data_IF_995009443771
#
_entry.id   IF_995009443771
#
_cell.length_a   1.000
_cell.length_b   1.000
_cell.length_c   1.000
_cell.angle_alpha   90.00
_cell.angle_beta   90.00
_cell.angle_gamma   90.00
#
_symmetry.space_group_name_H-M   'P 1'
#
loop_
_entity.id
_entity.type
_entity.pdbx_description
1 polymer ?
#
# COMPACT_ATOMS: atom_id res chain seq x y z
N UNK A 1 -59.39 -3.41 72.35
CA UNK A 1 -58.27 -4.08 71.12
C UNK A 1 -56.91 -3.41 71.62
N UNK A 2 -56.31 -3.52 72.22
CA UNK A 2 -55.17 -3.33 72.83
C UNK A 2 -54.04 -3.78 71.69
N UNK A 3 -53.08 -3.13 70.77
CA UNK A 3 -52.39 -3.83 70.22
C UNK A 3 -50.93 -3.09 70.64
N UNK A 4 -50.60 -4.40 71.65
CA UNK A 4 -49.56 -4.21 72.04
C UNK A 4 -48.11 -4.49 71.27
N UNK A 5 -47.52 -2.97 71.03
CA UNK A 5 -46.15 -3.25 70.27
C UNK A 5 -44.94 -4.03 70.53
N UNK A 6 -44.98 -5.10 69.93
CA UNK A 6 -43.52 -5.89 70.86
C UNK A 6 -42.53 -5.21 69.96
N UNK A 7 -41.05 -4.79 70.66
CA UNK A 7 -40.08 -4.83 69.88
C UNK A 7 -39.43 -6.30 69.92
N UNK A 8 -39.12 -6.70 68.93
CA UNK A 8 -37.87 -7.50 67.85
C UNK A 8 -37.01 -6.92 68.04
N UNK A 9 -36.10 -7.93 68.85
CA UNK A 9 -34.73 -7.37 68.71
C UNK A 9 -34.03 -8.60 67.18
N UNK A 10 -33.73 -8.03 66.37
CA UNK A 10 -33.23 -8.59 64.96
C UNK A 10 -31.87 -9.14 65.60
N UNK A 11 -31.43 -8.85 66.58
CA UNK A 11 -29.78 -9.15 66.64
C UNK A 11 -28.92 -8.48 65.78
N UNK A 12 -27.35 -8.69 65.87
CA UNK A 12 -26.55 -7.97 64.78
C UNK A 12 -26.42 -8.83 63.40
N UNK A 13 -27.01 -7.73 62.09
CA UNK A 13 -27.18 -8.12 60.79
C UNK A 13 -26.13 -7.85 60.16
N UNK A 14 -25.32 -8.94 60.21
CA UNK A 14 -23.80 -9.01 59.22
C UNK A 14 -24.59 -8.82 57.71
N UNK A 15 -24.22 -7.40 57.04
CA UNK A 15 -24.30 -7.04 55.63
C UNK A 15 -23.01 -7.75 54.35
N UNK A 16 -22.85 -9.18 53.89
CA UNK A 16 -21.20 -8.79 53.38
C UNK A 16 -21.90 -7.60 51.72
N UNK A 17 -20.75 -7.18 51.71
CA UNK A 17 -20.93 -6.53 50.70
C UNK A 17 -21.24 -7.22 48.90
N UNK A 18 -22.54 -6.95 48.53
CA UNK A 18 -22.09 -7.87 47.28
C UNK A 18 -21.25 -7.43 45.87
N UNK A 19 -20.15 -7.65 45.81
CA UNK A 19 -18.94 -7.28 45.19
C UNK A 19 -19.85 -7.35 43.45
N UNK A 20 -20.92 -6.67 43.40
CA UNK A 20 -20.73 -6.73 41.67
C UNK A 20 -20.05 -6.66 41.01
N UNK A 21 -18.68 -7.20 40.59
CA UNK A 21 -17.31 -7.14 39.80
C UNK A 21 -18.46 -6.73 38.70
N UNK A 22 -18.07 -5.33 38.45
CA UNK A 22 -18.03 -4.57 36.96
C UNK A 22 -17.42 -5.58 36.40
N UNK A 23 -18.13 -5.77 35.45
CA UNK A 23 -16.91 -6.91 34.61
C UNK A 23 -16.42 -5.83 33.53
N UNK A 24 -15.34 -5.89 33.73
CA UNK A 24 -14.10 -4.85 33.05
C UNK A 24 -14.81 -4.76 31.38
N UNK A 25 -15.53 -3.65 31.73
CA UNK A 25 -16.01 -3.29 29.94
C UNK A 25 -14.53 -3.18 29.48
N UNK A 26 -13.70 -4.05 28.62
CA UNK A 26 -12.73 -3.93 27.93
C UNK A 26 -13.44 -3.17 26.58
N UNK A 27 -12.97 -1.92 26.83
CA UNK A 27 -13.54 -0.48 25.37
C UNK A 27 -12.47 -0.91 25.03
N UNK A 28 -12.72 -1.81 23.94
CA UNK A 28 -11.80 -2.05 22.76
C UNK A 28 -11.86 -0.65 21.63
N UNK A 29 -11.40 -0.15 22.39
CA UNK A 29 -10.83 0.85 21.32
C UNK A 29 -10.99 0.86 19.81
N UNK A 30 -11.92 0.86 18.88
CA UNK A 30 -12.29 0.82 17.62
C UNK A 30 -10.91 1.42 16.91
N UNK A 31 -9.39 0.93 16.59
CA UNK A 31 -8.34 1.59 16.08
C UNK A 31 -8.95 2.45 14.75
N UNK A 32 -8.72 3.67 14.98
CA UNK A 32 -8.66 4.50 13.97
C UNK A 32 -8.18 4.52 12.88
N UNK A 33 -8.78 4.47 11.64
CA UNK A 33 -7.89 3.35 10.17
C UNK A 33 -7.31 4.55 9.85
N UNK A 34 -7.07 5.71 10.41
CA UNK A 34 -6.61 7.16 9.70
C UNK A 34 -6.39 7.68 10.86
N UNK A 35 -5.13 8.05 11.46
CA UNK A 35 -4.42 8.43 12.47
C UNK A 35 -3.12 9.92 12.15
N UNK A 36 -3.35 10.97 12.22
CA UNK A 36 -2.86 12.60 11.93
C UNK A 36 -2.15 12.65 13.09
N UNK A 37 -1.08 12.38 12.53
CA UNK A 37 0.59 12.95 13.33
C UNK A 37 0.92 14.96 12.56
N UNK A 38 1.75 14.94 13.27
CA UNK A 38 2.38 16.11 12.87
C UNK A 38 3.06 16.55 11.49
N UNK A 39 3.92 15.29 11.14
CA UNK A 39 4.46 15.56 10.07
C UNK A 39 3.72 14.13 8.74
N UNK A 40 2.79 13.50 9.22
CA UNK A 40 2.30 12.13 8.45
C UNK A 40 1.12 12.00 9.15
N UNK A 41 0.72 11.17 8.42
CA UNK A 41 -0.65 10.51 8.23
C UNK A 41 -0.59 8.95 8.36
N UNK A 42 -1.09 9.20 9.15
CA UNK A 42 -0.90 6.73 9.29
C UNK A 42 -1.86 6.07 8.76
N UNK A 43 -2.11 5.37 8.10
CA UNK A 43 -3.57 4.55 7.58
C UNK A 43 -2.68 3.30 8.37
N UNK A 44 -4.04 2.67 9.11
CA UNK A 44 -3.63 1.61 9.97
C UNK A 44 -4.02 0.36 8.16
N UNK A 45 -3.41 -0.76 8.28
CA UNK A 45 -3.92 -1.29 7.22
C UNK A 45 -4.65 -2.81 8.07
N UNK A 46 -4.72 -2.90 9.49
CA UNK A 46 -5.59 -4.19 10.16
C UNK A 46 -7.00 -3.76 9.68
N UNK A 47 -7.36 -2.41 9.80
CA UNK A 47 -8.87 -1.82 9.63
C UNK A 47 -9.27 -2.14 8.19
N UNK A 48 -8.18 -2.63 7.49
CA UNK A 48 -9.12 -2.55 5.94
C UNK A 48 -9.63 -4.31 5.92
N UNK A 49 -11.06 -4.37 5.34
CA UNK A 49 -11.97 -5.24 5.68
C UNK A 49 -11.80 -6.17 4.63
N UNK A 50 -11.19 -5.72 3.54
CA UNK A 50 -10.64 -6.49 2.14
C UNK A 50 -9.81 -7.88 2.81
N UNK A 51 -9.56 -8.41 3.56
CA UNK A 51 -9.23 -9.40 3.98
C UNK A 51 -7.77 -9.87 3.36
N UNK A 52 -6.53 -9.73 3.17
CA UNK A 52 -5.51 -10.03 3.07
C UNK A 52 -5.00 -9.95 1.23
N UNK A 53 -6.25 -9.67 0.85
CA UNK A 53 -6.22 -10.37 -0.54
C UNK A 53 -5.50 -9.23 -1.92
N UNK A 54 -5.44 -7.84 -1.20
CA UNK A 54 -5.06 -7.02 -1.62
C UNK A 54 -3.53 -6.68 -1.53
N UNK A 55 -3.02 -5.04 -2.28
CA UNK A 55 -2.06 -4.70 -2.24
C UNK A 55 -2.11 -3.55 -0.94
N UNK A 56 -1.29 -2.81 -1.33
CA UNK A 56 -1.17 -1.20 -0.74
C UNK A 56 -1.55 -0.32 -1.17
N UNK A 57 -2.34 -0.61 -2.25
CA UNK A 57 -2.70 0.42 -3.41
C UNK A 57 -4.52 0.43 -2.88
N UNK A 58 -4.73 -0.78 -2.54
CA UNK A 58 -6.04 -1.37 -2.35
C UNK A 58 -6.73 -0.44 -0.31
N UNK A 59 -5.58 -0.27 0.06
CA UNK A 59 -5.39 0.21 1.60
C UNK A 59 -5.91 1.31 1.26
N UNK A 60 -4.69 2.23 0.46
CA UNK A 60 -4.87 3.66 0.27
C UNK A 60 -6.09 4.10 -0.67
N UNK A 61 -6.31 3.17 -1.43
CA UNK A 61 -7.93 3.77 -2.55
C UNK A 61 -8.98 4.57 -1.21
N UNK A 62 -9.13 3.64 -0.25
CA UNK A 62 -9.90 4.23 0.88
C UNK A 62 -9.31 5.28 1.76
N UNK A 63 -8.42 6.31 0.95
CA UNK A 63 -7.97 7.19 2.30
C UNK A 63 -8.00 8.51 1.88
N UNK A 64 -8.45 9.57 2.47
CA UNK A 64 -8.55 10.87 1.80
C UNK A 64 -7.37 11.62 1.46
N UNK A 65 -7.71 12.10 -0.09
CA UNK A 65 -6.43 12.53 -0.79
C UNK A 65 -6.20 11.96 -1.77
N UNK A 66 -6.23 10.38 -1.55
CA UNK A 66 -5.62 9.73 -2.60
C UNK A 66 -6.45 9.28 -3.87
N UNK A 67 -6.64 9.15 -5.03
CA UNK A 67 -7.34 8.33 -6.13
C UNK A 67 -6.91 7.59 -6.36
N UNK A 68 -7.16 6.59 -7.04
CA UNK A 68 -6.98 5.43 -8.16
C UNK A 68 -7.44 5.42 -9.44
N UNK A 69 -7.17 5.93 -10.51
CA UNK A 69 -7.57 5.50 -11.53
C UNK A 69 -8.13 3.97 -12.01
N UNK A 70 -8.88 3.96 -13.47
CA UNK A 70 -9.04 3.02 -14.08
C UNK A 70 -8.05 2.16 -14.05
N UNK A 71 -6.81 2.07 -14.45
CA UNK A 71 -5.54 1.93 -14.91
C UNK A 71 -4.73 1.16 -13.50
N UNK A 72 -5.12 1.55 -12.09
CA UNK A 72 -4.79 0.90 -10.94
C UNK A 72 -3.48 2.42 -10.87
N UNK A 73 -3.05 3.39 -11.05
CA UNK A 73 -2.07 4.40 -11.44
C UNK A 73 -3.27 5.26 -9.59
N UNK A 74 -2.14 4.84 -8.70
CA UNK A 74 -2.22 6.31 -7.61
C UNK A 74 -1.82 7.33 -7.77
N UNK A 75 -2.91 8.26 -7.38
CA UNK A 75 -2.53 9.73 -7.37
C UNK A 75 -2.54 10.55 -5.69
N UNK A 76 -2.17 11.12 -5.73
CA UNK A 76 -1.98 11.79 -4.20
C UNK A 76 -1.93 13.46 -4.43
N UNK A 77 -3.01 13.92 -3.98
CA UNK A 77 -3.35 15.26 -4.05
C UNK A 77 -3.23 15.95 -5.32
N UNK A 78 -3.48 14.61 -6.34
CA UNK A 78 -3.73 15.56 -7.93
C UNK A 78 -2.33 14.68 -8.74
N UNK A 79 -1.36 14.37 -7.98
CA UNK A 79 -0.35 13.96 -8.77
C UNK A 79 0.41 12.51 -8.61
N UNK A 80 1.26 12.26 -9.18
CA UNK A 80 1.48 10.66 -8.90
C UNK A 80 3.32 10.71 -8.75
N UNK A 81 3.65 12.06 -8.44
CA UNK A 81 5.01 12.36 -8.17
C UNK A 81 5.39 12.19 -6.93
N UNK A 82 4.98 10.71 -6.18
CA UNK A 82 5.97 9.93 -5.31
C UNK A 82 6.52 9.41 -5.10
N UNK A 83 7.43 9.38 -3.88
CA UNK A 83 8.40 8.85 -3.64
C UNK A 83 8.26 7.20 -2.63
N UNK A 84 7.79 5.80 -2.88
CA UNK A 84 7.71 5.07 -1.92
C UNK A 84 9.40 4.51 -1.32
N UNK A 85 8.98 4.08 0.32
CA UNK A 85 9.57 3.78 0.83
C UNK A 85 8.97 2.13 1.49
N UNK A 86 9.87 1.48 1.71
CA UNK A 86 9.46 0.10 2.84
C UNK A 86 10.38 0.28 3.96
N UNK A 87 9.75 0.49 4.87
CA UNK A 87 10.43 0.20 6.40
C UNK A 87 11.45 1.43 6.38
N UNK A 88 11.10 2.53 5.71
CA UNK A 88 11.84 3.68 5.90
C UNK A 88 13.57 3.52 4.36
N UNK A 89 13.25 2.47 4.13
CA UNK A 89 14.46 1.90 3.16
C UNK A 89 13.31 2.43 1.50
N UNK A 90 14.22 3.29 0.38
CA UNK A 90 13.36 3.14 -0.86
C UNK A 90 13.34 2.00 -1.35
N UNK A 91 11.97 1.90 -2.07
CA UNK A 91 11.97 0.78 -2.78
C UNK A 91 12.61 0.98 -4.47
N UNK A 92 12.51 -0.46 -4.47
CA UNK A 92 13.02 -0.24 -5.91
C UNK A 92 12.10 0.26 -7.32
N UNK A 93 10.97 0.14 -6.81
CA UNK A 93 9.91 0.57 -7.77
C UNK A 93 9.34 1.54 -7.28
N UNK A 94 9.10 2.87 -8.26
CA UNK A 94 8.81 3.58 -8.58
C UNK A 94 7.11 4.21 -8.22
N UNK A 95 6.36 4.83 -7.75
CA UNK A 95 5.21 5.32 -7.70
C UNK A 95 4.25 4.01 -7.16
N UNK A 96 2.92 3.98 -8.27
CA UNK A 96 2.09 2.90 -7.88
C UNK A 96 2.49 1.51 -7.96
N UNK A 97 3.37 1.72 -8.65
CA UNK A 97 3.39 0.09 -9.06
C UNK A 97 4.99 -0.37 -7.83
N UNK A 98 5.15 0.43 -7.01
CA UNK A 98 5.99 -0.15 -6.04
C UNK A 98 4.57 -0.63 -4.67
N UNK A 99 3.62 -0.11 -4.79
CA UNK A 99 2.66 -0.28 -3.75
C UNK A 99 1.73 -1.12 -4.32
N UNK A 100 1.46 -1.63 -5.63
CA UNK A 100 0.78 -2.70 -5.96
C UNK A 100 1.24 -3.89 -5.81
N UNK A 101 3.05 -3.77 -5.79
CA UNK A 101 3.42 -5.35 -5.04
C UNK A 101 3.30 -5.63 -4.03
N UNK A 102 3.71 -5.04 -2.84
CA UNK A 102 3.36 -5.06 -1.44
C UNK A 102 1.69 -5.45 -1.07
N UNK A 103 2.06 -6.91 -0.76
CA UNK A 103 0.69 -7.28 -0.61
C UNK A 103 -0.12 -6.57 0.86
N UNK A 104 -1.58 -6.44 0.80
CA UNK A 104 -1.95 -5.92 2.32
C UNK A 104 -1.53 -6.96 3.28
N UNK A 105 -1.74 -7.95 3.23
CA UNK A 105 -1.59 -8.76 4.44
C UNK A 105 0.10 -8.86 5.16
N UNK A 106 0.84 -8.49 4.02
CA UNK A 106 2.40 -7.87 4.86
C UNK A 106 2.53 -6.47 5.59
N UNK A 107 1.40 -5.85 5.34
CA UNK A 107 1.29 -4.34 6.12
C UNK A 107 0.81 -4.14 7.30
N UNK A 108 1.66 -3.39 7.95
CA UNK A 108 1.02 -2.60 9.69
C UNK A 108 0.44 -1.76 9.22
N UNK A 109 1.13 -0.47 8.86
CA UNK A 109 0.77 0.36 8.53
C UNK A 109 0.92 1.13 7.17
N UNK A 110 0.40 2.28 6.54
CA UNK A 110 1.09 3.23 5.37
C UNK A 110 1.06 4.28 5.99
N UNK A 111 2.47 5.26 6.42
CA UNK A 111 2.92 6.51 6.82
C UNK A 111 3.06 7.62 5.41
N UNK A 112 2.01 8.14 5.27
CA UNK A 112 1.90 9.64 4.23
C UNK A 112 3.10 10.96 4.73
N UNK A 113 4.08 11.06 4.27
CA UNK A 113 4.82 11.92 4.69
C UNK A 113 4.79 12.99 3.70
N UNK A 114 4.08 14.19 4.09
CA UNK A 114 3.90 15.01 3.08
C UNK A 114 4.95 16.37 3.08
N UNK A 115 5.41 16.42 4.10
CA UNK A 115 6.64 17.44 4.11
C UNK A 115 8.06 16.40 4.62
N UNK A 116 8.85 16.10 3.59
CA UNK A 116 10.00 15.23 4.29
C UNK A 116 11.16 16.05 4.48
N UNK A 117 11.86 15.69 5.75
CA UNK A 117 12.96 15.85 6.39
C UNK A 117 14.13 15.54 5.37
N UNK A 118 15.20 16.23 5.87
CA UNK A 118 16.53 15.73 5.24
C UNK A 118 17.10 14.12 5.33
N UNK A 119 16.24 13.27 6.34
CA UNK A 119 16.50 12.25 6.44
C UNK A 119 16.13 11.36 5.05
N UNK A 120 15.02 12.44 3.98
CA UNK A 120 14.65 11.30 3.24
C UNK A 120 15.00 12.13 1.56
N UNK A 121 15.50 11.49 1.21
CA UNK A 121 15.97 11.86 -0.58
C UNK A 121 14.81 11.30 -1.66
N UNK A 122 14.13 12.89 -1.09
CA UNK A 122 12.72 12.89 -2.04
C UNK A 122 12.77 13.88 -3.75
N UNK A 123 13.24 12.83 -3.99
CA UNK A 123 12.99 12.76 -5.81
C UNK A 123 11.11 13.01 -5.67
N UNK A 124 10.68 13.29 -4.93
CA UNK A 124 8.83 13.27 -5.54
C UNK A 124 8.74 14.74 -5.37
N UNK A 125 7.38 15.21 -5.79
CA UNK A 125 7.10 16.81 -5.73
C UNK A 125 6.01 16.64 -4.58
N UNK A 126 5.61 15.56 -4.12
CA UNK A 126 4.13 15.74 -3.29
C UNK A 126 4.35 14.75 -2.16
N UNK A 127 5.53 14.23 -1.56
CA UNK A 127 5.99 13.43 -0.57
C UNK A 127 6.03 11.95 -1.12
N UNK A 128 6.20 11.28 -0.01
CA UNK A 128 6.81 10.17 0.73
C UNK A 128 5.07 8.90 0.68
N UNK A 129 5.77 7.98 0.45
CA UNK A 129 4.55 7.00 0.66
C UNK A 129 5.21 5.70 1.65
N UNK A 130 5.29 5.56 2.93
CA UNK A 130 6.39 4.74 3.35
C UNK A 130 5.44 3.38 4.34
N UNK A 131 5.30 2.19 3.66
CA UNK A 131 5.02 1.30 4.12
C UNK A 131 5.90 0.62 4.86
N UNK A 132 5.26 0.35 6.19
CA UNK A 132 5.36 -0.40 7.35
C UNK A 132 4.92 -1.63 8.02
N UNK A 133 5.51 -2.47 7.20
CA UNK A 133 5.67 -4.33 6.89
C UNK A 133 5.58 -4.97 9.02
N UNK A 134 4.55 -5.59 8.94
CA UNK A 134 4.40 -6.35 9.85
C UNK A 134 5.62 -7.12 10.86
N UNK A 135 6.21 -6.73 11.40
CA UNK A 135 7.22 -7.33 12.15
C UNK A 135 6.93 -8.59 13.03
N UNK A 136 7.52 -9.94 12.64
CA UNK A 136 7.52 -10.95 13.67
C UNK A 136 8.38 -11.22 14.47
N UNK A 137 7.80 -10.75 15.81
CA UNK A 137 8.49 -10.47 16.61
C UNK A 137 8.51 -11.87 17.53
N UNK A 138 8.27 -13.08 17.11
CA UNK A 138 8.27 -14.16 17.94
C UNK A 138 9.80 -14.83 17.50
N UNK A 139 10.01 -15.31 18.44
CA UNK A 139 11.80 -16.20 18.47
C UNK A 139 11.24 -17.27 17.85
N UNK A 140 11.94 -17.73 17.17
CA UNK A 140 11.64 -19.38 16.36
C UNK A 140 11.68 -18.85 14.43
N UNK A 141 10.52 -20.29 14.04
CA UNK A 141 10.39 -20.09 12.96
C UNK A 141 8.93 -19.77 12.56
N UNK A 142 8.70 -18.44 12.13
CA UNK A 142 7.30 -18.30 11.28
C UNK A 142 7.17 -17.78 9.72
N UNK A 143 5.93 -18.21 9.38
CA UNK A 143 5.99 -18.11 8.05
C UNK A 143 4.25 -17.74 7.97
N UNK A 144 4.36 -16.70 6.60
CA UNK A 144 2.96 -16.72 6.40
C UNK A 144 2.92 -16.84 4.80
N UNK A 145 1.28 -17.55 4.42
CA UNK A 145 1.38 -17.98 2.58
C UNK A 145 0.00 -17.25 2.85
N UNK A 146 -0.07 -16.66 1.20
CA UNK A 146 -1.76 -15.85 1.32
C UNK A 146 -2.15 -16.51 -0.19
N UNK A 147 -3.10 -16.86 -0.61
CA UNK A 147 -3.77 -17.06 -1.67
C UNK A 147 -4.84 -16.43 -2.15
N UNK A 148 -4.47 -15.25 -2.45
CA UNK A 148 -6.07 -14.84 -3.52
C UNK A 148 -6.11 -15.21 -4.99
N UNK A 149 -7.63 -14.97 -4.63
CA UNK A 149 -8.11 -14.56 -6.21
C UNK A 149 -9.30 -14.13 -6.21
N UNK A 150 -9.42 -13.41 -7.50
CA UNK A 150 -11.20 -12.65 -7.90
C UNK A 150 -12.02 -13.35 -9.34
N UNK A 151 -12.79 -13.33 -9.04
CA UNK A 151 -13.83 -13.05 -10.73
C UNK A 151 -13.32 -12.38 -11.72
N UNK A 152 -12.79 -11.04 -11.39
CA UNK A 152 -12.35 -10.08 -12.17
C UNK A 152 -10.73 -10.91 -12.74
N UNK A 153 -10.56 -11.97 -12.41
CA UNK A 153 -9.03 -12.44 -13.40
C UNK A 153 -7.70 -12.36 -12.63
N UNK A 154 -7.91 -11.60 -11.16
CA UNK A 154 -6.92 -11.34 -10.54
C UNK A 154 -5.94 -12.61 -9.77
N UNK A 155 -5.31 -12.70 -9.80
CA UNK A 155 -4.46 -13.76 -9.08
C UNK A 155 -3.52 -13.34 -7.89
N UNK A 156 -3.01 -13.96 -6.74
CA UNK A 156 -2.20 -13.64 -6.26
C UNK A 156 -1.42 -14.62 -5.38
N UNK A 157 -0.56 -15.02 -4.62
CA UNK A 157 0.03 -16.03 -4.11
C UNK A 157 1.22 -15.26 -3.52
N UNK A 158 1.69 -15.15 -2.22
CA UNK A 158 2.85 -14.16 -1.58
C UNK A 158 3.34 -15.41 -0.66
N UNK A 159 4.32 -15.33 -0.07
CA UNK A 159 4.43 -16.58 0.76
C UNK A 159 6.11 -15.12 1.73
N UNK A 160 6.27 -15.41 2.75
CA UNK A 160 7.23 -14.95 3.89
C UNK A 160 7.73 -15.87 4.58
N UNK A 161 8.71 -16.38 5.16
CA UNK A 161 9.52 -17.38 5.83
C UNK A 161 10.39 -16.42 6.54
N UNK A 162 10.35 -16.57 8.04
CA UNK A 162 11.32 -15.66 8.90
C UNK A 162 11.86 -16.97 10.06
N UNK A 163 12.97 -16.64 10.29
CA UNK A 163 13.45 -17.59 11.47
C UNK A 163 14.00 -16.46 12.46
N UNK A 164 14.06 -16.32 13.59
CA UNK A 164 14.15 -15.35 14.18
C UNK A 164 14.99 -15.96 16.08
N UNK A 165 16.14 -15.77 16.20
CA UNK A 165 17.12 -15.55 16.69
C UNK A 165 17.41 -14.35 18.10
N UNK A 166 18.09 -14.10 18.87
CA UNK A 166 17.99 -13.58 19.91
C UNK A 166 18.97 -12.24 19.59
N UNK A 167 19.77 -12.92 18.40
CA UNK A 167 20.53 -11.85 17.82
C UNK A 167 20.46 -11.67 16.14
N UNK A 168 20.05 -12.78 15.95
CA UNK A 168 20.11 -12.79 14.09
C UNK A 168 18.58 -13.12 13.77
N UNK A 169 18.33 -12.34 12.33
CA UNK A 169 16.92 -13.04 11.90
C UNK A 169 17.53 -13.32 10.33
N UNK A 170 16.69 -14.14 9.90
CA UNK A 170 16.76 -14.68 8.35
C UNK A 170 15.39 -14.41 8.24
N UNK A 171 14.75 -13.67 6.51
CA UNK A 171 13.46 -14.69 5.75
C UNK A 171 13.63 -14.39 4.61
N UNK A 172 12.75 -14.93 4.06
CA UNK A 172 12.57 -15.41 2.56
C UNK A 172 11.36 -15.44 2.11
N UNK A 173 11.01 -14.76 1.05
CA UNK A 173 9.51 -14.53 0.84
C UNK A 173 9.64 -14.22 -0.49
N UNK A 174 8.33 -14.44 -1.22
CA UNK A 174 8.09 -14.05 -2.81
C UNK A 174 6.63 -13.84 -2.77
N UNK A 175 6.42 -13.31 -3.89
CA UNK A 175 5.40 -12.58 -4.48
C UNK A 175 4.59 -12.64 -5.93
N UNK A 176 3.59 -13.57 -6.00
CA UNK A 176 3.26 -13.94 -7.72
C UNK A 176 2.50 -13.49 -8.31
N UNK A 177 1.87 -12.39 -8.91
CA UNK A 177 1.15 -11.61 -9.07
C UNK A 177 0.63 -11.60 -10.81
N UNK A 178 -0.69 -11.82 -11.08
CA UNK A 178 -0.83 -11.41 -12.12
C UNK A 178 -2.54 -11.04 -12.02
N UNK A 179 -2.68 -10.26 -12.79
CA UNK A 179 -4.13 -9.56 -12.99
C UNK A 179 -4.52 -9.03 -14.33
N UNK A 180 -5.48 -9.54 -14.77
CA UNK A 180 -5.96 -9.23 -16.16
C UNK A 180 -7.03 -8.18 -15.82
N UNK A 181 -7.15 -7.12 -16.54
CA UNK A 181 -8.08 -6.30 -16.18
C UNK A 181 -8.66 -5.89 -17.97
N UNK A 182 -10.05 -5.84 -17.92
CA UNK A 182 -10.58 -5.64 -18.91
C UNK A 182 -11.71 -4.61 -18.88
N UNK A 183 -11.67 -3.20 -20.03
CA UNK A 183 -12.48 -2.48 -19.62
C UNK A 183 -12.66 -1.54 -20.73
N UNK A 184 -14.03 -1.03 -20.70
CA UNK A 184 -14.23 -0.40 -22.25
C UNK A 184 -14.08 0.87 -21.78
N UNK A 185 -12.92 1.50 -22.86
CA UNK A 185 -12.43 2.60 -22.96
C UNK A 185 -13.21 3.68 -23.92
N UNK A 186 -13.53 4.83 -23.48
CA UNK A 186 -14.27 6.15 -24.06
C UNK A 186 -13.33 7.56 -23.80
N UNK A 187 -12.90 8.07 -24.98
CA UNK A 187 -12.44 9.04 -24.71
C UNK A 187 -13.00 10.22 -25.87
N UNK A 188 -13.08 11.53 -25.21
CA UNK A 188 -13.57 12.51 -26.31
C UNK A 188 -12.61 13.45 -26.00
N UNK A 189 -11.38 14.17 -27.01
CA UNK A 189 -10.84 15.32 -26.93
C UNK A 189 -11.33 16.45 -27.93
N UNK A 190 -11.37 17.55 -27.70
CA UNK A 190 -11.45 18.99 -28.46
C UNK A 190 -10.39 19.45 -28.42
N UNK A 191 -9.50 19.91 -29.53
CA UNK A 191 -8.43 20.62 -29.64
C UNK A 191 -8.90 21.98 -30.57
N UNK A 192 -8.18 23.19 -30.08
CA UNK A 192 -8.59 24.30 -31.36
C UNK A 192 -7.06 25.10 -31.17
N UNK A 193 -7.27 25.31 -32.29
CA UNK A 193 -5.97 25.45 -32.72
C UNK A 193 -6.54 26.93 -33.89
N UNK A 194 -5.99 28.68 -33.72
CA UNK A 194 -6.87 29.09 -34.72
C UNK A 194 -8.32 29.05 -34.46
N UNK A 195 -8.97 28.95 -36.11
CA UNK A 195 -10.07 29.03 -36.28
C UNK A 195 -10.49 27.99 -36.39
N UNK A 196 -9.61 26.67 -36.38
CA UNK A 196 -9.83 25.32 -36.37
C UNK A 196 -10.09 24.63 -35.29
N UNK A 197 -11.48 23.86 -35.24
CA UNK A 197 -11.77 22.98 -33.87
C UNK A 197 -11.56 21.47 -34.08
N UNK A 198 -10.81 20.76 -33.60
CA UNK A 198 -10.82 19.33 -33.90
C UNK A 198 -11.54 18.52 -33.29
N UNK A 199 -12.11 17.72 -33.15
CA UNK A 199 -12.59 16.76 -31.76
C UNK A 199 -12.77 15.38 -32.52
N UNK A 200 -12.05 14.91 -31.85
CA UNK A 200 -11.63 13.51 -31.71
C UNK A 200 -12.12 12.50 -30.59
N UNK A 201 -13.53 11.47 -30.73
CA UNK A 201 -13.89 10.40 -30.28
C UNK A 201 -13.30 9.53 -30.16
N UNK A 202 -13.12 8.89 -29.34
CA UNK A 202 -12.15 7.40 -29.66
C UNK A 202 -13.28 6.13 -28.35
N UNK A 203 -13.54 5.16 -28.95
CA UNK A 203 -13.91 3.98 -28.25
C UNK A 203 -14.01 2.27 -28.39
N UNK A 204 -13.66 1.90 -27.62
CA UNK A 204 -13.76 0.19 -27.49
C UNK A 204 -13.12 -0.37 -26.59
N UNK A 205 -12.99 -1.66 -26.44
CA UNK A 205 -12.49 -2.75 -25.52
C UNK A 205 -10.68 -2.65 -25.62
N UNK A 206 -10.47 -2.79 -24.03
CA UNK A 206 -8.96 -2.52 -23.69
C UNK A 206 -8.85 -3.93 -23.11
N UNK A 207 -8.00 -4.29 -22.52
CA UNK A 207 -7.36 -5.69 -22.19
C UNK A 207 -6.09 -5.65 -21.77
N UNK A 208 -5.99 -4.91 -20.49
CA UNK A 208 -4.39 -5.06 -19.42
C UNK A 208 -4.13 -6.11 -19.36
N UNK A 209 -3.09 -6.86 -19.25
CA UNK A 209 -2.30 -7.63 -18.25
C UNK A 209 -1.43 -7.54 -17.23
N UNK A 210 -1.44 -7.49 -16.13
CA UNK A 210 -0.24 -6.95 -15.04
C UNK A 210 0.42 -7.65 -14.28
N UNK A 211 1.34 -8.18 -14.64
CA UNK A 211 1.89 -9.48 -14.12
C UNK A 211 3.44 -9.13 -12.86
N UNK A 212 3.99 -9.75 -12.16
CA UNK A 212 4.94 -9.50 -11.40
C UNK A 212 5.20 -10.79 -10.63
N UNK A 213 6.96 -11.13 -10.70
CA UNK A 213 7.19 -12.20 -10.19
C UNK A 213 8.46 -11.98 -9.09
N UNK A 214 8.07 -11.87 -7.78
CA UNK A 214 9.34 -11.03 -7.25
C UNK A 214 9.79 -12.02 -6.11
N UNK A 215 11.18 -12.41 -5.69
CA UNK A 215 11.43 -13.32 -4.82
C UNK A 215 12.38 -11.99 -3.81
N UNK A 216 12.09 -12.25 -2.44
CA UNK A 216 13.47 -11.60 -1.66
C UNK A 216 13.96 -12.50 -0.49
N UNK A 217 15.09 -12.48 0.46
CA UNK A 217 16.11 -12.80 0.82
C UNK A 217 16.65 -11.89 1.80
N UNK A 218 16.33 -12.03 3.01
CA UNK A 218 17.54 -11.18 4.09
C UNK A 218 18.55 -11.80 5.16
N UNK A 219 18.99 -11.03 5.78
CA UNK A 219 19.93 -11.30 7.30
C UNK A 219 20.15 -9.87 8.03
N UNK A 220 19.75 -10.41 9.24
CA UNK A 220 20.33 -9.17 9.87
C UNK A 220 20.59 -9.90 11.23
N UNK A 221 21.92 -9.28 12.01
CA UNK A 221 22.11 -9.39 12.84
C UNK A 221 22.57 -8.44 13.95
N UNK A 222 21.70 -8.50 15.34
CA UNK A 222 21.92 -6.90 16.38
C UNK A 222 23.34 -7.60 17.23
N UNK A 223 23.82 -6.97 17.47
CA UNK A 223 24.54 -6.95 18.52
C UNK A 223 24.06 -6.13 19.97
N UNK A 224 24.62 -6.08 20.88
CA UNK A 224 23.73 -4.96 22.17
C UNK A 224 24.03 -3.24 21.71
N UNK A 225 24.54 -3.01 20.89
CA UNK A 225 25.61 -1.57 20.01
C UNK A 225 25.61 -1.63 18.73
N UNK A 226 25.14 -2.78 18.02
CA UNK A 226 25.59 -2.49 16.47
C UNK A 226 24.88 -3.80 15.40
N UNK A 227 24.40 -3.05 14.96
CA UNK A 227 23.54 -3.80 13.66
C UNK A 227 23.98 -3.74 12.89
N UNK A 228 23.69 -5.46 11.93
CA UNK A 228 24.17 -5.84 10.79
C UNK A 228 23.07 -5.90 9.91
N UNK A 229 22.90 -5.39 8.98
CA UNK A 229 21.34 -6.10 7.78
C UNK A 229 22.27 -6.40 5.86
N UNK A 230 21.77 -7.01 5.56
CA UNK A 230 21.95 -8.14 4.12
C UNK A 230 21.05 -7.92 3.63
N UNK A 231 20.08 -7.18 2.73
CA UNK A 231 19.04 -7.51 2.08
C UNK A 231 19.07 -7.69 0.47
N UNK A 232 18.51 -8.63 0.00
CA UNK A 232 18.37 -8.76 -1.74
C UNK A 232 17.31 -9.33 -2.02
N UNK A 233 16.79 -8.70 -3.31
CA UNK A 233 15.25 -8.70 -3.86
C UNK A 233 15.58 -8.76 -5.69
N UNK A 234 15.06 -9.84 -6.15
CA UNK A 234 15.07 -9.82 -7.58
C UNK A 234 13.84 -10.07 -8.33
N UNK A 235 13.46 -9.58 -9.00
CA UNK A 235 11.96 -9.70 -9.73
C UNK A 235 11.67 -9.63 -11.61
N UNK A 236 11.16 -10.23 -12.17
CA UNK A 236 10.44 -9.57 -13.52
C UNK A 236 8.96 -9.56 -13.43
N UNK A 237 8.65 -8.01 -13.70
CA UNK A 237 7.53 -7.80 -13.85
C UNK A 237 6.87 -7.26 -15.28
N UNK A 238 5.92 -6.95 -15.70
CA UNK A 238 5.39 -6.84 -17.49
C UNK A 238 3.73 -6.54 -17.25
N UNK A 239 3.88 -5.26 -18.09
CA UNK A 239 2.59 -4.74 -18.59
C UNK A 239 2.10 -4.75 -19.86
N UNK A 240 1.13 -5.36 -20.07
CA UNK A 240 0.60 -5.40 -21.55
C UNK A 240 -0.61 -4.50 -21.83
N UNK A 241 -1.12 -3.82 -22.88
CA UNK A 241 -2.10 -3.59 -22.96
C UNK A 241 -2.31 -3.68 -24.55
N UNK A 242 -3.94 -4.22 -24.84
CA UNK A 242 -4.07 -4.30 -25.81
C UNK A 242 -5.60 -3.76 -26.19
N UNK A 243 -5.73 -2.90 -27.36
CA UNK A 243 -7.19 -2.07 -27.25
C UNK A 243 -7.16 -1.89 -28.48
N UNK A 244 -8.55 -2.12 -29.31
CA UNK A 244 -9.19 -2.23 -30.45
C UNK A 244 -10.47 -1.12 -30.00
N UNK A 245 -9.68 0.42 -30.53
CA UNK A 245 -10.21 1.44 -30.93
C UNK A 245 -10.66 2.24 -32.15
N UNK A 246 -12.41 2.70 -31.98
CA UNK A 246 -13.03 2.50 -32.98
C UNK A 246 -12.78 4.21 -32.97
N UNK A 247 -12.19 5.35 -33.69
CA UNK A 247 -12.00 6.72 -33.88
C UNK A 247 -13.07 7.01 -34.99
N UNK A 248 -13.70 8.54 -34.25
CA UNK A 248 -14.35 9.74 -34.95
C UNK A 248 -13.54 10.82 -34.72
N UNK A 249 -12.96 11.70 -35.82
CA UNK A 249 -12.71 12.81 -35.54
C UNK A 249 -13.38 13.42 -36.76
N UNK A 250 -13.69 14.76 -35.89
CA UNK A 250 -14.50 16.21 -36.80
C UNK A 250 -13.46 16.80 -37.05
N UNK A 251 -13.56 17.64 -38.18
CA UNK A 251 -12.91 19.02 -38.26
C UNK A 251 -13.71 20.00 -38.58
N UNK A 252 -14.05 21.10 -38.27
CA UNK A 252 -14.67 22.27 -38.22
C UNK A 252 -14.04 23.35 -38.09
N UNK A 253 -13.78 24.53 -39.30
CA UNK A 253 -13.53 25.47 -39.49
C UNK A 253 -14.46 26.52 -39.17
N UNK A 254 -14.13 27.75 -38.51
CA UNK A 254 -15.26 28.75 -37.86
C UNK A 254 -14.91 29.90 -39.70
N UNK A 255 -13.91 29.52 -40.09
CA UNK A 255 -13.84 31.06 -41.22
C UNK A 255 -13.96 30.34 -42.55
N UNK A 256 -14.32 28.68 -42.72
CA UNK A 256 -15.30 28.66 -44.33
C UNK A 256 -16.59 27.67 -43.64
N UNK A 257 -16.88 27.54 -42.65
CA UNK A 257 -17.51 26.88 -42.79
C UNK A 257 -18.13 25.27 -43.07
N UNK A 258 -16.59 24.81 -43.09
CA UNK A 258 -16.54 23.44 -43.48
C UNK A 258 -16.48 22.67 -42.59
N UNK A 259 -17.04 21.23 -42.55
CA UNK A 259 -16.33 20.56 -41.39
C UNK A 259 -16.26 18.83 -42.59
N UNK A 260 -15.17 18.38 -42.15
CA UNK A 260 -14.80 17.09 -42.55
C UNK A 260 -14.81 16.35 -41.37
N UNK A 261 -15.81 15.06 -41.53
CA UNK A 261 -15.43 13.65 -40.68
C UNK A 261 -14.39 12.65 -41.21
N UNK A 262 -13.67 12.25 -40.33
CA UNK A 262 -12.95 10.98 -40.69
C UNK A 262 -13.36 9.55 -39.79
N UNK A 263 -13.38 8.61 -40.02
CA UNK A 263 -13.52 7.65 -38.96
C UNK A 263 -12.55 6.85 -39.32
N UNK A 264 -11.72 6.12 -38.25
CA UNK A 264 -10.68 5.09 -38.31
C UNK A 264 -10.80 3.98 -37.49
N UNK A 265 -9.68 3.24 -37.20
CA UNK A 265 -9.88 2.32 -36.46
C UNK A 265 -8.33 2.07 -35.61
N UNK A 266 -8.39 2.12 -34.80
CA UNK A 266 -6.19 2.10 -34.01
C UNK A 266 -5.91 0.75 -33.33
N UNK A 267 -5.15 0.10 -33.46
CA UNK A 267 -4.95 -0.96 -32.43
C UNK A 267 -3.88 -0.44 -31.71
N UNK A 268 -4.44 -0.13 -29.99
CA UNK A 268 -3.01 0.67 -28.93
C UNK A 268 -2.68 -1.32 -28.53
N UNK A 269 -1.28 -1.34 -28.89
CA UNK A 269 -0.56 -2.73 -28.46
C UNK A 269 0.41 -1.90 -28.05
N UNK A 270 0.63 -2.02 -26.46
CA UNK A 270 1.79 -1.85 -25.47
C UNK A 270 2.44 -3.19 -24.55
N UNK A 271 3.69 -3.52 -24.67
CA UNK A 271 4.64 -4.48 -24.01
C UNK A 271 5.61 -3.78 -23.62
N UNK A 272 5.58 -4.03 -21.79
CA UNK A 272 6.52 -3.24 -21.25
C UNK A 272 7.13 -4.73 -20.07
N UNK A 273 8.08 -4.56 -20.01
CA UNK A 273 8.64 -5.80 -19.73
C UNK A 273 10.26 -5.56 -18.73
N UNK A 274 10.56 -5.18 -17.32
CA UNK A 274 11.65 -5.06 -16.70
C UNK A 274 11.69 -6.24 -15.88
N UNK A 275 13.44 -6.69 -15.58
CA UNK A 275 14.04 -7.11 -14.30
C UNK A 275 14.29 -6.38 -13.86
N UNK A 276 14.52 -6.65 -12.39
CA UNK A 276 14.99 -5.61 -11.34
C UNK A 276 15.57 -6.59 -10.65
N UNK A 277 16.62 -5.83 -9.92
CA UNK A 277 17.76 -6.38 -8.79
C UNK A 277 17.90 -5.60 -7.86
N UNK A 278 18.09 -5.79 -6.45
CA UNK A 278 18.24 -4.78 -5.21
C UNK A 278 19.23 -5.61 -4.19
N UNK A 279 20.08 -4.90 -4.09
CA UNK A 279 21.08 -5.32 -2.97
C UNK A 279 21.05 -4.42 -1.93
N UNK A 280 20.84 -4.89 -0.65
CA UNK A 280 21.36 -3.35 0.49
C UNK A 280 21.82 -3.78 1.39
N UNK A 281 22.67 -2.91 1.72
CA UNK A 281 23.76 -3.88 3.08
C UNK A 281 23.65 -2.39 3.87
N UNK A 282 23.37 -2.33 5.34
CA UNK A 282 23.03 -1.29 6.57
C UNK A 282 23.98 -2.13 7.98
N UNK A 283 24.47 -0.85 8.07
CA UNK A 283 24.91 -0.87 9.51
C UNK A 283 24.34 0.07 10.09
N UNK A 284 24.56 -0.57 11.62
CA UNK A 284 23.96 1.08 12.66
C UNK A 284 24.98 0.74 13.93
N UNK A 285 25.45 1.44 14.39
CA UNK A 285 26.01 1.58 16.08
C UNK A 285 25.66 2.46 16.42
N UNK A 286 25.07 2.40 18.02
CA UNK A 286 24.55 2.94 18.96
C UNK A 286 26.06 3.64 20.11
N UNK A 287 26.22 4.36 20.33
CA UNK A 287 27.59 4.76 21.07
C UNK A 287 26.83 5.15 22.31
N UNK A 288 26.19 5.40 22.63
CA UNK A 288 25.41 5.52 24.26
C UNK A 288 23.81 5.59 23.90
N UNK A 289 23.50 5.45 25.50
CA UNK A 289 21.54 5.20 25.91
C UNK A 289 21.01 6.52 25.68
N UNK A 290 21.70 7.50 25.28
CA UNK A 290 21.82 8.97 25.02
C UNK A 290 21.14 9.59 23.57
N UNK A 291 20.97 8.48 22.77
CA UNK A 291 20.49 8.42 21.56
C UNK A 291 21.05 8.91 20.47
N UNK A 292 22.95 8.90 21.03
CA UNK A 292 23.57 9.16 19.53
C UNK A 292 23.62 8.12 18.58
N UNK A 293 23.83 7.86 17.94
CA UNK A 293 23.81 6.68 16.66
C UNK A 293 24.24 7.06 15.53
N UNK A 294 25.30 6.29 15.21
CA UNK A 294 25.28 6.60 13.39
C UNK A 294 24.56 5.00 12.60
N UNK A 295 24.29 5.70 11.88
CA UNK A 295 24.04 4.54 10.49
C UNK A 295 24.50 4.72 9.07
N UNK A 296 24.15 4.12 8.40
CA UNK A 296 25.21 3.87 6.96
C UNK A 296 24.61 2.65 5.89
N UNK A 297 23.82 2.99 5.40
CA UNK A 297 23.05 1.93 3.83
C UNK A 297 23.90 2.41 2.84
N UNK A 298 24.24 1.19 2.29
CA UNK A 298 24.52 0.80 0.34
C UNK A 298 23.21 0.17 -0.03
N UNK A 299 22.73 0.74 -1.13
CA UNK A 299 22.12 0.02 -2.15
C UNK A 299 22.48 -0.26 -3.27
N UNK A 300 22.48 -1.20 -3.89
CA UNK A 300 22.28 -1.15 -5.79
C UNK A 300 21.85 -1.96 -6.13
N UNK A 301 20.84 -1.03 -7.15
CA UNK A 301 19.60 -1.55 -7.84
C UNK A 301 20.42 -1.47 -9.24
N UNK A 302 19.90 -2.61 -9.70
CA UNK A 302 20.10 -2.66 -11.20
C UNK A 302 18.34 -3.27 -12.45
#
# INVERSE_FOLDING_TARGET
>A
LEHSAGTVDLGVLYLTPLENGIAEVDVVAARKQLVYKLDKKVVDASSNIMGGGGSAVDILENTPSVRVDAEGNLSFRGSSGFTVYVDGKPSVFSGSQALEQIPAGHIENIEIITTPSARHDAEGDVGIINVITKKHTQRGLSGTVNLSGSTALSRNVDFLLTRQNEASRWYAGGVWFDKLRKSDFEQQKTTVVDDLTTTSRSKGPRVGDNYNYTLKAGWAYALPRTSFSVDVEGGYRGNKRNGRLDYRESRFSQGTGDGEIGDYRSLDDYDNRETIGLGTVAVGHRFNDKGHELSASFYYKY
#
